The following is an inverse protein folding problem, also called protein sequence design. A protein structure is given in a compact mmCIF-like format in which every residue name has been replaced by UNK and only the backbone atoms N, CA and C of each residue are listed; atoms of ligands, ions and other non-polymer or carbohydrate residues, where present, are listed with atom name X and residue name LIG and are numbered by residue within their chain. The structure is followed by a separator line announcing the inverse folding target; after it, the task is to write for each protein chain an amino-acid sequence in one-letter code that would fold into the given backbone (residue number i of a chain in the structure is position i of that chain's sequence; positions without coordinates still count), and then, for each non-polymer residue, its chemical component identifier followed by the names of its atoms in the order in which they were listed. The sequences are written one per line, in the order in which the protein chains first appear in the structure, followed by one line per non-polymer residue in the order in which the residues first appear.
data_IF_353866702669
#
_entry.id   IF_353866702669
#
_cell.length_a   1.000
_cell.length_b   1.000
_cell.length_c   1.000
_cell.angle_alpha   90.00
_cell.angle_beta   90.00
_cell.angle_gamma   90.00
#
_symmetry.space_group_name_H-M   'P 1'
#
loop_
_entity.id
_entity.type
_entity.pdbx_description
1 polymer ?
#
# COMPACT_ATOMS: atom_id res chain seq x y z
N UNK A 1 25.35 22.09 -2.93
CA UNK A 1 25.71 22.09 -4.26
C UNK A 1 24.80 22.58 -4.66
N UNK A 2 25.33 23.53 -6.19
CA UNK A 2 24.40 24.47 -6.95
C UNK A 2 24.51 23.60 -8.34
N UNK A 3 23.10 22.44 -8.71
CA UNK A 3 22.97 21.91 -10.26
C UNK A 3 22.21 22.40 -11.11
N UNK A 4 22.17 23.01 -11.85
CA UNK A 4 21.17 23.18 -13.13
C UNK A 4 20.49 21.36 -13.60
N UNK A 5 18.95 21.38 -13.83
CA UNK A 5 18.39 20.22 -13.74
C UNK A 5 17.43 20.14 -14.86
N UNK A 6 16.91 19.15 -15.90
CA UNK A 6 16.23 19.21 -16.82
C UNK A 6 14.95 18.49 -15.96
N UNK A 7 13.65 18.64 -16.23
CA UNK A 7 12.40 18.47 -15.10
C UNK A 7 10.82 17.63 -16.03
N UNK A 8 11.07 16.84 -16.12
CA UNK A 8 10.06 16.23 -16.56
C UNK A 8 8.51 16.73 -16.52
N UNK A 9 7.52 16.99 -16.88
CA UNK A 9 6.36 17.74 -16.76
C UNK A 9 5.56 16.99 -15.94
N UNK A 10 5.71 15.48 -15.96
CA UNK A 10 5.30 15.05 -14.28
C UNK A 10 5.65 15.38 -12.84
N UNK A 11 7.11 15.47 -12.73
CA UNK A 11 7.82 15.92 -12.08
C UNK A 11 7.41 17.87 -11.80
N UNK A 12 7.65 18.60 -12.60
CA UNK A 12 7.12 20.19 -12.47
C UNK A 12 5.73 19.38 -11.52
N UNK A 13 4.63 18.68 -11.95
CA UNK A 13 3.07 18.75 -11.45
C UNK A 13 3.52 18.20 -10.12
N UNK A 14 4.21 17.01 -9.80
CA UNK A 14 4.88 16.77 -8.40
C UNK A 14 5.28 17.70 -7.22
N UNK A 15 5.96 18.38 -7.95
CA UNK A 15 6.72 19.37 -7.35
C UNK A 15 5.81 20.49 -6.85
N UNK A 16 5.07 21.43 -7.65
CA UNK A 16 4.25 22.16 -7.36
C UNK A 16 2.89 22.11 -6.30
N UNK A 17 2.68 20.36 -6.20
CA UNK A 17 1.78 20.06 -5.32
C UNK A 17 2.90 19.80 -4.08
N UNK A 18 3.48 19.52 -3.95
CA UNK A 18 4.25 19.32 -2.36
C UNK A 18 4.34 20.94 -2.17
N UNK A 19 4.96 21.65 -2.90
CA UNK A 19 5.02 23.53 -2.65
C UNK A 19 3.72 23.71 -1.93
N UNK A 20 2.46 23.79 -2.58
CA UNK A 20 1.31 23.98 -2.41
C UNK A 20 0.52 23.56 -0.52
N UNK A 21 1.02 21.91 -0.52
CA UNK A 21 0.71 21.27 0.41
C UNK A 21 1.51 21.31 1.89
N UNK A 22 2.85 21.57 1.30
CA UNK A 22 3.75 21.97 2.41
C UNK A 22 4.44 23.52 2.77
N UNK A 23 3.91 24.36 1.94
CA UNK A 23 4.00 25.88 1.71
C UNK A 23 5.82 26.04 1.55
N UNK A 24 6.55 24.70 0.81
CA UNK A 24 7.84 25.14 0.00
C UNK A 24 8.58 25.68 -1.18
N UNK A 25 10.00 26.01 -0.53
CA UNK A 25 10.11 27.34 -2.15
C UNK A 25 10.68 26.08 -2.91
N UNK A 26 10.65 26.54 -3.75
CA UNK A 26 11.34 25.28 -5.06
C UNK A 26 12.62 24.47 -5.11
N UNK A 27 13.68 24.91 -4.35
CA UNK A 27 15.09 24.23 -3.74
C UNK A 27 14.53 23.47 -2.93
N UNK A 28 14.05 23.64 -1.90
CA UNK A 28 13.13 22.96 -0.44
C UNK A 28 12.83 21.89 -1.30
N UNK A 29 11.24 21.88 -1.31
CA UNK A 29 10.86 21.05 -2.39
C UNK A 29 11.38 19.82 -3.05
N UNK A 30 11.99 20.57 -4.31
CA UNK A 30 12.84 19.29 -5.03
C UNK A 30 13.65 18.46 -4.10
N UNK A 31 14.82 19.22 -3.34
CA UNK A 31 15.21 18.06 -2.39
C UNK A 31 14.88 17.83 -1.36
N UNK A 32 13.77 17.61 -0.91
CA UNK A 32 12.39 17.08 -0.53
C UNK A 32 11.96 15.53 -1.26
N UNK A 33 11.48 16.11 -2.26
CA UNK A 33 11.45 14.56 -3.44
C UNK A 33 12.37 14.01 -3.25
N UNK A 34 13.56 14.64 -3.81
CA UNK A 34 15.16 13.59 -4.17
C UNK A 34 15.78 12.74 -3.32
N UNK A 35 15.51 13.20 -1.98
CA UNK A 35 15.87 12.69 -0.53
C UNK A 35 14.32 11.62 -0.50
N UNK A 36 13.14 11.69 -0.51
CA UNK A 36 11.98 10.64 -0.50
C UNK A 36 12.51 9.85 -1.24
N UNK A 37 12.79 9.80 -3.06
CA UNK A 37 13.14 9.13 -3.76
C UNK A 37 14.14 7.73 -3.06
N UNK A 38 15.50 8.38 -2.93
CA UNK A 38 16.48 7.96 -2.49
C UNK A 38 16.19 6.79 -1.32
N UNK A 39 14.96 7.67 -0.62
CA UNK A 39 14.72 6.43 0.71
C UNK A 39 13.77 5.58 0.68
N UNK A 40 12.56 5.17 -0.69
CA UNK A 40 12.22 4.64 -1.21
C UNK A 40 12.97 3.62 -1.74
N UNK A 41 13.91 4.54 -2.33
CA UNK A 41 15.21 3.12 -3.33
C UNK A 41 16.03 2.29 -2.15
N UNK A 42 16.07 2.83 -1.62
CA UNK A 42 17.08 1.92 -0.61
C UNK A 42 16.20 1.25 0.61
N UNK A 43 15.02 1.36 0.80
CA UNK A 43 13.83 0.40 1.06
C UNK A 43 13.77 -1.23 0.55
N UNK A 44 14.51 -1.69 0.58
CA UNK A 44 13.73 -3.32 0.13
C UNK A 44 12.84 -3.65 0.98
N UNK A 45 11.89 -3.27 0.72
CA UNK A 45 10.58 -3.89 0.67
C UNK A 45 10.82 -5.50 1.22
N UNK A 46 10.65 -6.16 2.72
CA UNK A 46 10.80 -7.19 3.09
C UNK A 46 9.55 -7.89 2.64
N UNK A 47 9.67 -9.01 1.76
CA UNK A 47 8.47 -9.61 1.20
C UNK A 47 7.69 -10.02 2.20
N UNK A 48 6.29 -9.65 0.89
CA UNK A 48 5.08 -9.89 2.55
C UNK A 48 4.88 -11.02 2.90
N UNK A 49 4.58 -11.60 3.98
CA UNK A 49 4.40 -13.07 4.52
C UNK A 49 3.47 -12.79 4.97
N UNK A 50 2.57 -13.77 4.60
CA UNK A 50 0.91 -14.11 4.94
C UNK A 50 1.08 -14.68 6.49
N UNK A 51 0.42 -14.32 7.47
CA UNK A 51 0.52 -14.79 8.87
C UNK A 51 -0.38 -16.08 8.75
N UNK A 52 -0.41 -17.05 9.03
CA UNK A 52 -1.40 -18.17 9.01
C UNK A 52 -2.20 -18.61 10.46
N UNK A 53 -2.86 -19.09 11.00
CA UNK A 53 -3.16 -19.57 12.11
C UNK A 53 -3.90 -20.49 11.53
N UNK A 54 -3.78 -21.66 12.57
CA UNK A 54 -4.13 -22.96 12.42
C UNK A 54 -5.95 -22.97 13.05
N UNK A 55 -7.27 -22.92 12.17
CA UNK A 55 -8.43 -23.05 12.34
C UNK A 55 -8.81 -24.11 12.64
N UNK A 56 -8.27 -24.90 13.04
CA UNK A 56 -8.64 -26.58 13.78
C UNK A 56 -9.37 -27.51 12.51
N UNK A 57 -10.04 -28.10 12.51
CA UNK A 57 -10.74 -28.84 11.35
C UNK A 57 -12.55 -27.96 11.52
N UNK A 58 -12.66 -27.29 10.32
CA UNK A 58 -13.86 -27.11 9.87
C UNK A 58 -15.00 -27.66 10.27
N UNK A 59 -15.69 -27.11 10.94
CA UNK A 59 -17.01 -27.37 11.32
C UNK A 59 -18.38 -28.12 9.88
N UNK A 60 -17.69 -27.36 8.81
CA UNK A 60 -18.72 -27.07 7.99
C UNK A 60 -17.62 -27.38 6.80
N UNK A 61 -18.37 -28.12 5.33
CA UNK A 61 -17.20 -28.00 4.46
C UNK A 61 -17.31 -26.82 3.73
N UNK A 62 -15.99 -26.58 3.40
CA UNK A 62 -15.46 -24.78 2.81
C UNK A 62 -15.20 -24.91 1.21
N UNK A 63 -15.01 -26.31 0.71
CA UNK A 63 -14.99 -26.33 -0.78
C UNK A 63 -16.18 -26.59 -1.12
N UNK A 64 -17.46 -26.69 -0.72
CA UNK A 64 -18.98 -27.04 -1.20
C UNK A 64 -19.65 -25.59 -0.24
N UNK A 65 -19.92 -24.48 -0.82
CA UNK A 65 -20.76 -23.40 -0.45
C UNK A 65 -22.46 -24.17 -0.56
N UNK A 66 -22.99 -25.10 -1.14
CA UNK A 66 -23.93 -25.17 -0.96
C UNK A 66 -24.47 -26.34 0.62
N UNK A 67 -23.82 -27.24 0.74
CA UNK A 67 -23.76 -27.83 1.52
C UNK A 67 -23.23 -27.28 3.24
N UNK A 68 -22.38 -26.25 2.65
CA UNK A 68 -22.13 -25.05 3.83
C UNK A 68 -23.56 -25.06 4.52
N UNK A 69 -24.41 -23.93 3.81
CA UNK A 69 -25.65 -23.27 3.57
C UNK A 69 -26.29 -23.86 3.93
N UNK A 70 -26.78 -25.45 3.63
CA UNK A 70 -27.41 -26.25 3.82
C UNK A 70 -27.54 -26.36 5.40
N UNK A 71 -25.93 -27.29 6.11
CA UNK A 71 -26.00 -26.95 7.88
C UNK A 71 -26.20 -25.69 8.61
N UNK A 72 -25.64 -25.07 8.02
CA UNK A 72 -25.93 -23.55 8.58
C UNK A 72 -27.54 -23.09 8.84
N UNK A 73 -28.53 -23.50 7.92
CA UNK A 73 -29.59 -22.81 7.43
C UNK A 73 -30.47 -24.21 8.51
N UNK A 74 -29.85 -25.71 8.73
CA UNK A 74 -30.22 -26.61 9.46
C UNK A 74 -30.61 -26.18 11.27
N UNK A 75 -29.04 -25.69 11.20
CA UNK A 75 -28.37 -25.43 13.25
C UNK A 75 -30.26 -24.12 13.61
N UNK A 76 -30.41 -23.68 12.41
CA UNK A 76 -31.37 -22.62 12.65
C UNK A 76 -33.10 -22.84 13.21
N UNK A 77 -33.29 -23.71 13.75
CA UNK A 77 -34.53 -24.59 13.26
C UNK A 77 -34.43 -25.93 14.37
N UNK A 78 -33.46 -25.49 15.28
CA UNK A 78 -34.02 -26.32 16.74
C UNK A 78 -34.10 -26.03 17.99
#
# INVERSE_FOLDING_TARGET
MRTTVTLDEDVVKALEQLRRDEGLATSAALNRLVRRGLAAASETKAPFRQRTSDLGRPRVPLDNIGEALEILEGESHG
#
